data_IF_617656048838
#
_entry.id   IF_617656048838
#
_cell.length_a   1.000
_cell.length_b   1.000
_cell.length_c   1.000
_cell.angle_alpha   90.00
_cell.angle_beta   90.00
_cell.angle_gamma   90.00
#
_symmetry.space_group_name_H-M   'P 1'
#
loop_
_entity.id
_entity.type
_entity.pdbx_description
1 polymer ?
#
# COMPACT_ATOMS: atom_id res chain seq x y z
N UNK A 1 20.04 -2.01 -22.50
CA UNK A 1 20.37 -2.15 -20.91
C UNK A 1 20.66 -0.67 -19.69
N UNK A 2 20.46 0.57 -21.11
CA UNK A 2 21.10 1.60 -19.92
C UNK A 2 19.65 2.20 -19.09
N UNK A 3 18.42 2.27 -20.19
CA UNK A 3 17.22 2.58 -19.65
C UNK A 3 16.61 1.94 -18.61
N UNK A 4 16.71 0.54 -18.50
CA UNK A 4 16.39 -0.33 -17.63
C UNK A 4 16.76 -0.58 -15.71
N UNK A 5 18.09 0.19 -16.41
CA UNK A 5 19.08 0.06 -15.04
C UNK A 5 18.23 1.89 -14.35
N UNK A 6 18.49 2.83 -15.21
CA UNK A 6 17.56 4.18 -15.07
C UNK A 6 16.27 3.80 -14.36
N UNK A 7 15.34 3.32 -14.88
CA UNK A 7 14.05 2.82 -14.06
C UNK A 7 14.28 1.87 -12.91
N UNK A 8 15.02 1.03 -12.27
CA UNK A 8 15.16 0.70 -11.26
C UNK A 8 15.95 1.43 -9.91
N UNK A 9 16.50 3.06 -10.63
CA UNK A 9 17.52 3.69 -9.66
C UNK A 9 15.91 4.97 -9.61
N UNK A 10 14.87 5.11 -10.38
CA UNK A 10 13.65 5.78 -10.31
C UNK A 10 13.15 5.45 -9.66
N UNK A 11 12.76 3.92 -9.83
CA UNK A 11 11.59 3.54 -8.41
C UNK A 11 12.91 3.54 -7.14
N UNK A 12 13.65 2.89 -7.01
CA UNK A 12 14.32 3.08 -6.05
C UNK A 12 14.51 5.02 -5.39
N UNK A 13 14.14 6.12 -5.77
CA UNK A 13 14.49 7.04 -5.22
C UNK A 13 13.23 7.73 -5.33
N UNK A 14 12.05 7.36 -5.91
CA UNK A 14 10.62 7.63 -6.08
C UNK A 14 9.95 6.82 -4.57
N UNK A 15 10.43 6.16 -4.05
CA UNK A 15 10.12 5.45 -3.03
C UNK A 15 9.73 6.15 -1.89
N UNK A 16 10.53 7.06 -1.55
CA UNK A 16 10.46 8.25 -0.40
C UNK A 16 9.92 8.93 -0.81
N UNK A 17 9.82 10.12 -2.82
CA UNK A 17 8.67 11.17 -2.82
C UNK A 17 7.20 10.54 -2.83
N UNK A 18 7.00 9.42 -3.42
CA UNK A 18 5.48 9.12 -3.21
C UNK A 18 4.86 8.85 -1.60
N UNK A 19 5.67 9.42 -0.53
CA UNK A 19 5.59 8.90 0.46
C UNK A 19 5.09 10.56 0.79
N UNK A 20 5.71 11.86 0.47
CA UNK A 20 6.33 12.80 0.96
C UNK A 20 7.34 12.65 2.08
N UNK A 21 7.10 13.32 3.49
CA UNK A 21 7.32 13.01 4.66
C UNK A 21 6.23 11.71 5.49
N UNK A 22 5.60 11.25 4.65
CA UNK A 22 5.00 10.57 4.73
C UNK A 22 4.69 9.56 6.22
N UNK A 23 5.72 8.94 6.94
CA UNK A 23 5.27 8.24 8.14
C UNK A 23 5.90 9.02 8.89
N UNK A 24 6.78 9.92 8.84
CA UNK A 24 7.32 11.29 9.63
C UNK A 24 6.68 12.04 9.76
N UNK A 25 5.33 12.30 9.10
CA UNK A 25 4.15 13.72 9.39
C UNK A 25 4.13 13.81 10.83
N UNK A 26 3.55 11.95 11.43
CA UNK A 26 2.50 12.32 12.47
C UNK A 26 3.63 12.73 14.07
N UNK A 27 4.08 12.23 13.70
CA UNK A 27 6.04 12.24 15.00
C UNK A 27 6.16 13.89 14.77
N UNK A 28 6.38 14.22 13.68
CA UNK A 28 6.66 16.22 13.55
C UNK A 28 5.77 17.17 13.72
N UNK A 29 4.72 16.39 13.28
CA UNK A 29 3.67 17.45 13.78
C UNK A 29 3.09 17.10 15.39
N UNK A 30 3.51 16.22 15.75
CA UNK A 30 3.25 16.11 17.48
C UNK A 30 4.37 16.87 17.81
N UNK A 31 5.70 16.90 17.43
CA UNK A 31 6.72 18.08 17.96
C UNK A 31 6.38 19.08 17.89
N UNK A 32 5.68 19.33 17.15
CA UNK A 32 4.83 20.80 16.80
C UNK A 32 3.74 21.53 17.54
N UNK A 33 3.55 19.95 18.64
CA UNK A 33 2.12 20.31 19.53
C UNK A 33 0.51 20.01 19.57
N UNK A 34 0.64 19.10 18.02
CA UNK A 34 -0.49 18.77 17.53
C UNK A 34 -0.97 17.59 18.22
N UNK A 35 -2.47 17.39 18.61
CA UNK A 35 -3.03 16.74 19.02
C UNK A 35 -3.44 15.38 17.94
N UNK A 36 -3.44 13.92 18.95
CA UNK A 36 -3.35 12.72 18.33
C UNK A 36 -4.65 13.01 17.18
N UNK A 37 -5.34 13.58 17.69
CA UNK A 37 -6.78 13.63 17.07
C UNK A 37 -6.74 14.34 15.30
N UNK A 38 -6.22 16.03 15.36
CA UNK A 38 -5.33 16.63 14.50
C UNK A 38 -4.68 15.97 13.33
N UNK A 39 -4.06 15.39 14.10
CA UNK A 39 -2.77 14.70 13.03
C UNK A 39 -3.94 13.54 12.23
N UNK A 40 -4.14 12.69 13.12
CA UNK A 40 -5.39 12.08 12.42
C UNK A 40 -6.04 12.17 11.46
N UNK A 41 -6.78 13.81 11.75
CA UNK A 41 -7.69 14.18 10.81
C UNK A 41 -7.56 14.36 9.16
N UNK A 42 -5.71 15.47 9.79
CA UNK A 42 -5.09 15.78 8.31
C UNK A 42 -4.63 14.18 7.54
N UNK A 43 -3.96 13.56 8.22
CA UNK A 43 -3.96 12.39 7.36
C UNK A 43 -4.87 11.23 6.51
N UNK A 44 -6.40 11.34 7.39
CA UNK A 44 -7.44 11.39 6.52
C UNK A 44 -8.13 11.86 5.62
N UNK A 45 -8.00 12.99 5.59
CA UNK A 45 -8.05 14.26 4.47
C UNK A 45 -7.32 13.82 2.97
N UNK A 46 -6.02 13.83 3.23
CA UNK A 46 -4.76 13.34 2.56
C UNK A 46 -5.23 11.86 1.65
N UNK A 47 -5.77 11.02 2.74
CA UNK A 47 -5.58 9.34 2.59
C UNK A 47 -6.82 9.38 1.86
N UNK A 48 -8.33 10.30 1.79
CA UNK A 48 -9.37 10.78 1.13
C UNK A 48 -8.93 11.29 -0.70
N UNK A 49 -8.23 12.25 -0.49
CA UNK A 49 -7.94 13.10 -1.57
C UNK A 49 -7.01 12.01 -2.44
N UNK A 50 -6.01 10.82 -2.26
CA UNK A 50 -5.38 10.05 -2.55
C UNK A 50 -6.65 9.45 -3.48
N UNK A 51 -7.47 8.31 -2.46
CA UNK A 51 -8.59 7.22 -2.90
C UNK A 51 -9.26 7.92 -4.01
N UNK A 52 -9.70 8.83 -4.00
CA UNK A 52 -10.17 9.85 -4.99
C UNK A 52 -9.80 9.95 -6.17
N UNK A 53 -8.33 10.46 -6.53
CA UNK A 53 -7.57 11.01 -7.30
C UNK A 53 -6.44 9.67 -8.33
N UNK A 54 -6.66 8.73 -7.62
CA UNK A 54 -6.18 7.36 -8.09
C UNK A 54 -7.05 7.46 -9.20
N UNK A 55 -8.29 7.10 -9.69
CA UNK A 55 -8.82 7.02 -10.73
C UNK A 55 -8.39 7.91 -12.15
N UNK A 56 -8.96 9.15 -11.88
CA UNK A 56 -8.59 10.26 -12.84
C UNK A 56 -6.89 10.11 -12.88
N UNK A 57 -5.86 10.34 -11.62
CA UNK A 57 -4.60 10.30 -12.27
C UNK A 57 -4.01 8.76 -12.98
N UNK A 58 -4.73 7.79 -13.07
CA UNK A 58 -4.88 6.70 -13.80
C UNK A 58 -4.97 6.99 -14.83
N UNK A 59 -6.27 7.82 -15.33
CA UNK A 59 -7.09 8.02 -17.46
C UNK A 59 -5.94 8.82 -17.47
N UNK A 60 -5.27 9.89 -16.48
CA UNK A 60 -4.74 10.82 -17.12
C UNK A 60 -3.42 10.21 -17.75
N UNK A 61 -2.33 9.68 -16.72
CA UNK A 61 -1.43 8.33 -17.42
C UNK A 61 -1.56 7.76 -18.72
N UNK A 62 -2.76 7.39 -19.18
CA UNK A 62 -3.05 6.37 -19.97
C UNK A 62 -3.65 7.68 -20.97
N UNK A 63 -4.25 8.84 -20.92
CA UNK A 63 -3.93 9.51 -21.90
C UNK A 63 -2.55 10.70 -22.56
N UNK A 64 -1.96 10.39 -21.56
CA UNK A 64 -0.56 11.28 -22.09
C UNK A 64 0.25 10.45 -22.80
N UNK A 65 1.38 10.68 -24.06
CA UNK A 65 2.32 10.60 -24.52
C UNK A 65 3.65 10.86 -23.78
N UNK A 66 3.59 11.87 -22.11
CA UNK A 66 4.55 12.34 -21.65
C UNK A 66 4.67 12.34 -20.46
N UNK A 67 4.88 10.36 -20.39
CA UNK A 67 4.88 9.95 -19.16
C UNK A 67 6.13 10.48 -17.85
N UNK A 68 7.10 10.50 -18.65
CA UNK A 68 8.53 10.93 -17.39
C UNK A 68 8.28 12.61 -17.24
N UNK A 69 7.62 13.52 -17.90
CA UNK A 69 7.18 14.91 -17.50
C UNK A 69 6.29 14.78 -16.58
N UNK A 70 5.25 13.51 -16.21
CA UNK A 70 3.99 13.55 -15.93
C UNK A 70 4.98 13.42 -14.10
N UNK A 71 5.69 12.26 -14.28
CA UNK A 71 6.86 11.72 -13.07
C UNK A 71 7.43 13.04 -12.07
N UNK A 72 8.06 14.00 -13.34
CA UNK A 72 9.09 15.24 -13.20
C UNK A 72 7.85 16.13 -12.31
N UNK A 73 6.52 16.02 -12.79
CA UNK A 73 5.55 17.20 -12.59
C UNK A 73 5.21 16.91 -11.26
N UNK A 74 4.69 14.94 -10.86
CA UNK A 74 4.25 15.44 -9.84
C UNK A 74 5.09 14.95 -8.36
N UNK A 75 6.47 14.63 -8.76
CA UNK A 75 7.77 14.88 -8.40
C UNK A 75 8.06 16.12 -7.58
N UNK A 76 7.88 17.10 -8.27
CA UNK A 76 8.60 18.19 -7.89
C UNK A 76 6.96 19.21 -7.23
N UNK A 77 5.73 18.83 -7.17
CA UNK A 77 4.60 19.16 -6.59
C UNK A 77 4.40 18.90 -5.09
N UNK A 78 5.46 17.12 -5.14
CA UNK A 78 5.08 17.09 -3.99
C UNK A 78 6.36 17.45 -3.10
N UNK A 79 7.65 17.62 -3.69
CA UNK A 79 8.38 18.30 -2.87
C UNK A 79 8.19 19.90 -2.14
N UNK A 80 7.59 20.52 -3.17
CA UNK A 80 6.89 21.52 -2.87
C UNK A 80 5.30 21.91 -1.51
N UNK A 81 4.73 20.46 -1.98
CA UNK A 81 3.63 20.68 -0.79
C UNK A 81 4.04 19.75 0.45
N UNK A 82 5.33 19.09 0.69
CA UNK A 82 6.58 18.83 1.41
C UNK A 82 7.31 20.29 2.03
N UNK A 83 7.42 20.77 1.48
CA UNK A 83 8.35 22.34 1.49
C UNK A 83 6.99 22.84 2.92
N UNK A 84 6.59 23.03 1.93
CA UNK A 84 4.92 24.18 2.51
C UNK A 84 5.06 23.58 4.19
N UNK A 85 4.82 22.35 4.21
CA UNK A 85 4.89 21.53 6.25
C UNK A 85 5.99 22.22 6.79
N UNK A 86 7.38 22.49 6.11
CA UNK A 86 8.21 23.04 6.95
C UNK A 86 8.16 24.79 7.59
N UNK A 87 7.38 25.09 6.43
CA UNK A 87 7.12 26.83 6.90
C UNK A 87 6.03 27.36 7.43
N UNK A 88 5.01 25.91 7.17
CA UNK A 88 3.68 26.74 8.18
C UNK A 88 3.21 25.70 9.17
N UNK A 89 2.16 26.17 9.81
CA UNK A 89 1.97 25.90 11.30
C UNK A 89 0.69 25.40 11.38
N UNK A 90 -0.03 26.11 10.19
CA UNK A 90 -1.74 26.58 10.02
C UNK A 90 -2.19 25.28 10.02
N UNK A 91 -3.95 24.60 10.43
CA UNK A 91 -4.08 23.25 10.15
C UNK A 91 -4.39 22.88 8.83
N UNK A 92 -4.90 24.13 8.43
CA UNK A 92 -5.55 24.07 7.01
C UNK A 92 -4.48 24.04 5.68
N UNK A 93 -3.64 24.49 6.06
CA UNK A 93 -2.26 24.43 5.11
C UNK A 93 -1.70 23.24 4.87
N UNK A 94 -1.34 22.62 6.29
CA UNK A 94 -1.16 21.18 6.78
C UNK A 94 -1.90 20.07 5.62
N UNK A 95 -3.29 20.63 6.13
CA UNK A 95 -4.35 20.04 5.44
C UNK A 95 -4.11 19.64 3.64
N UNK A 96 -4.04 21.11 3.33
CA UNK A 96 -3.82 21.68 1.89
C UNK A 96 -2.55 20.69 1.49
N UNK A 97 -1.30 20.68 1.61
CA UNK A 97 -0.01 20.34 1.77
C UNK A 97 -0.58 18.26 1.62
N UNK A 98 -1.14 17.80 2.42
CA UNK A 98 -1.46 16.63 2.08
C UNK A 98 -2.31 16.11 1.02
N UNK A 99 -3.49 17.00 0.76
CA UNK A 99 -4.55 16.87 -0.64
C UNK A 99 -2.84 17.13 -1.63
N UNK A 100 -2.40 18.04 -1.92
CA UNK A 100 -1.59 18.08 -2.93
C UNK A 100 -0.54 17.13 -3.27
N UNK A 101 0.57 16.76 -2.13
CA UNK A 101 1.05 15.59 -1.77
C UNK A 101 0.01 14.01 -2.42
N UNK A 102 -1.30 13.79 -2.13
CA UNK A 102 -2.12 12.25 -2.36
C UNK A 102 -2.22 12.52 -3.53
N UNK A 103 -2.60 13.64 -3.96
CA UNK A 103 -3.18 13.46 -5.92
C UNK A 103 -1.94 13.66 -6.23
N UNK A 104 -0.80 14.41 -6.35
CA UNK A 104 -0.10 14.32 -7.32
C UNK A 104 0.82 12.99 -7.18
N UNK A 105 0.58 12.30 -6.11
CA UNK A 105 1.58 10.57 -5.71
C UNK A 105 0.91 9.75 -6.29
N UNK A 106 -0.60 9.75 -6.38
CA UNK A 106 -1.26 8.92 -7.25
C UNK A 106 -0.95 8.94 -8.56
N UNK A 107 -0.80 9.81 -9.73
CA UNK A 107 -0.38 9.58 -11.00
C UNK A 107 1.26 8.70 -11.01
N UNK A 108 2.21 9.00 -9.82
CA UNK A 108 3.84 8.12 -9.91
C UNK A 108 3.53 6.66 -10.05
N UNK A 109 2.67 5.81 -9.61
CA UNK A 109 2.41 4.72 -9.83
C UNK A 109 2.23 4.12 -11.11
N UNK A 110 0.92 4.32 -11.25
CA UNK A 110 0.49 4.05 -13.03
C UNK A 110 1.36 4.70 -13.64
N UNK A 111 1.99 5.96 -13.82
CA UNK A 111 3.01 6.42 -14.35
C UNK A 111 4.34 5.41 -14.49
N UNK A 112 4.64 4.76 -13.54
CA UNK A 112 5.86 3.72 -13.77
C UNK A 112 5.75 2.33 -14.06
N UNK A 113 4.37 2.01 -13.94
CA UNK A 113 4.22 0.94 -14.50
C UNK A 113 3.84 0.95 -15.46
N UNK A 114 3.04 1.80 -16.27
CA UNK A 114 3.33 2.63 -17.65
C UNK A 114 4.35 2.28 -18.59
N UNK A 115 5.59 2.96 -17.94
CA UNK A 115 6.57 3.31 -18.44
C UNK A 115 7.39 2.11 -18.55
N UNK A 116 7.47 1.64 -17.41
CA UNK A 116 7.51 -0.19 -17.53
C UNK A 116 7.38 -0.93 -18.48
N UNK A 117 5.90 -1.05 -18.98
CA UNK A 117 5.19 -1.95 -20.19
C UNK A 117 6.12 -1.23 -21.24
N UNK A 118 5.75 -0.37 -21.64
CA UNK A 118 6.39 0.60 -22.98
C UNK A 118 7.54 0.16 -23.18
N UNK A 119 8.41 -0.13 -22.32
CA UNK A 119 9.67 -0.26 -22.47
C UNK A 119 10.50 -1.80 -22.26
N UNK A 120 9.68 -2.56 -21.51
CA UNK A 120 10.02 -3.91 -21.59
C UNK A 120 8.46 -4.88 -22.68
N UNK A 121 7.70 -4.26 -23.16
CA UNK A 121 6.49 -5.30 -23.66
C UNK A 121 6.21 -6.42 -22.68
N UNK A 122 4.91 -6.53 -22.75
CA UNK A 122 4.40 -7.87 -22.15
C UNK A 122 5.23 -9.29 -21.81
N UNK A 123 5.91 -9.41 -22.42
CA UNK A 123 6.66 -10.50 -22.33
C UNK A 123 8.02 -10.32 -21.17
N UNK A 124 8.57 -8.80 -21.24
CA UNK A 124 9.25 -8.78 -20.22
C UNK A 124 8.84 -8.13 -18.80
N UNK A 125 7.52 -7.85 -18.76
CA UNK A 125 6.87 -6.96 -17.69
C UNK A 125 7.03 -7.35 -16.41
N UNK A 126 6.85 -8.98 -15.86
CA UNK A 126 6.52 -9.41 -14.88
C UNK A 126 8.23 -9.33 -14.16
N UNK A 127 9.09 -9.83 -14.84
CA UNK A 127 10.26 -9.58 -14.68
C UNK A 127 11.02 -8.18 -14.03
N UNK A 128 10.51 -7.15 -14.75
CA UNK A 128 11.31 -6.08 -14.49
C UNK A 128 10.59 -5.45 -13.44
N UNK A 129 9.21 -5.15 -14.00
CA UNK A 129 8.08 -4.79 -12.37
C UNK A 129 8.38 -5.62 -10.98
N UNK A 130 9.08 -6.73 -10.70
CA UNK A 130 9.24 -7.51 -10.17
C UNK A 130 10.82 -6.82 -9.32
N UNK A 131 11.92 -6.30 -10.71
CA UNK A 131 12.95 -5.89 -10.00
C UNK A 131 12.87 -4.33 -9.67
N UNK A 132 11.77 -3.89 -10.40
CA UNK A 132 11.31 -2.49 -9.64
C UNK A 132 11.07 -2.12 -8.66
N UNK A 133 9.36 -3.29 -7.99
CA UNK A 133 9.28 -3.16 -6.49
C UNK A 133 10.41 -3.32 -5.43
N UNK A 134 11.67 -4.38 -5.93
CA UNK A 134 12.66 -4.98 -5.14
C UNK A 134 13.85 -3.72 -5.02
N UNK A 135 13.96 -2.26 -5.89
CA UNK A 135 14.25 -0.86 -5.76
C UNK A 135 13.18 -0.46 -5.04
N UNK A 136 12.19 -0.32 -5.13
CA UNK A 136 11.11 0.62 -4.54
C UNK A 136 11.47 -0.35 -2.74
N UNK A 137 11.49 -1.09 -2.60
CA UNK A 137 11.53 -1.41 -1.18
C UNK A 137 12.89 -0.77 -0.36
N UNK A 138 13.69 -1.21 -1.13
CA UNK A 138 15.31 -1.09 -0.57
C UNK A 138 15.05 0.69 -0.79
N UNK A 139 14.37 1.50 -1.74
CA UNK A 139 14.62 2.54 -1.22
C UNK A 139 13.72 3.31 0.00
N UNK A 140 12.48 2.62 0.03
CA UNK A 140 11.97 2.68 1.57
C UNK A 140 13.04 2.06 2.54
N UNK A 141 13.38 1.27 2.72
CA UNK A 141 14.29 1.09 3.70
C UNK A 141 15.68 2.16 4.08
N UNK A 142 16.44 1.81 2.92
CA UNK A 142 17.20 3.27 2.85
C UNK A 142 17.00 4.54 3.03
N UNK A 143 15.89 5.24 2.63
CA UNK A 143 15.53 6.83 2.74
C UNK A 143 14.82 6.87 4.66
N UNK A 144 14.31 5.80 4.88
CA UNK A 144 13.51 5.78 5.91
C UNK A 144 14.82 5.35 7.24
N UNK A 145 16.08 4.82 7.02
CA UNK A 145 17.21 4.68 7.89
C UNK A 145 17.55 5.92 7.70
N UNK A 146 18.14 6.79 6.76
CA UNK A 146 18.50 7.93 6.90
C UNK A 146 17.84 9.09 6.97
N UNK A 147 16.73 8.77 6.90
CA UNK A 147 15.92 9.97 7.90
C UNK A 147 15.91 10.35 9.36
N UNK A 148 15.76 9.00 9.59
CA UNK A 148 15.77 8.29 11.45
C UNK A 148 17.14 9.16 11.49
N UNK A 149 18.53 8.57 11.01
CA UNK A 149 19.67 8.83 11.63
C UNK A 149 20.05 10.00 11.78
N UNK A 150 19.38 10.46 10.21
CA UNK A 150 19.80 12.13 10.02
C UNK A 150 18.28 12.87 10.92
N UNK A 151 17.68 12.54 10.68
CA UNK A 151 16.44 13.51 11.99
C UNK A 151 16.84 13.75 13.27
N UNK A 152 17.52 12.61 14.18
CA UNK A 152 18.15 12.29 15.47
C UNK A 152 19.33 12.89 15.63
N UNK A 153 20.32 13.47 14.58
CA UNK A 153 21.66 14.16 14.74
C UNK A 153 21.40 15.14 14.42
N UNK A 154 20.62 15.47 13.31
CA UNK A 154 20.19 17.35 12.87
C UNK A 154 18.74 17.87 13.05
N UNK A 155 17.76 16.70 13.44
CA UNK A 155 16.54 17.36 13.81
C UNK A 155 15.93 17.04 12.22
N UNK A 156 14.16 17.42 12.24
CA UNK A 156 13.31 16.88 11.35
C UNK A 156 14.05 17.49 9.71
N UNK A 157 15.10 19.14 10.03
CA UNK A 157 15.06 19.77 8.74
C UNK A 157 15.69 18.77 7.89
N UNK A 158 16.46 17.90 8.49
CA UNK A 158 17.52 17.03 8.19
C UNK A 158 16.31 16.49 6.73
N UNK A 159 15.26 15.30 7.79
CA UNK A 159 14.61 14.96 7.19
C UNK A 159 13.91 15.25 6.24
N UNK A 160 13.50 16.69 5.98
CA UNK A 160 12.84 17.57 4.70
C UNK A 160 13.97 17.52 3.33
N UNK A 161 15.73 18.07 4.09
CA UNK A 161 16.47 18.34 2.92
C UNK A 161 16.65 16.14 2.33
N UNK A 162 16.62 15.62 3.06
CA UNK A 162 16.89 14.28 2.89
C UNK A 162 15.93 14.06 1.51
N UNK A 163 14.79 13.86 1.57
CA UNK A 163 13.57 13.55 0.93
C UNK A 163 13.17 14.57 -0.50
N UNK A 164 14.16 15.78 -0.25
CA UNK A 164 14.21 16.65 -1.49
C UNK A 164 14.99 16.05 -2.42
N UNK A 165 16.48 15.77 -1.77
CA UNK A 165 17.67 14.91 -2.47
C UNK A 165 17.18 13.83 -3.49
N UNK A 166 15.84 12.92 -2.41
CA UNK A 166 15.48 12.11 -3.44
C UNK A 166 15.04 12.05 -4.33
N UNK A 167 13.74 12.95 -4.45
CA UNK A 167 12.90 14.05 -5.47
C UNK A 167 13.76 14.36 -6.63
N UNK A 168 15.27 14.76 -6.42
CA UNK A 168 16.13 15.98 -7.30
C UNK A 168 16.57 14.32 -7.75
N UNK A 169 17.13 13.43 -7.15
CA UNK A 169 17.75 11.82 -7.71
C UNK A 169 16.74 10.98 -8.21
N UNK A 170 15.60 11.53 -8.54
CA UNK A 170 14.34 10.67 -9.09
C UNK A 170 14.11 11.38 -10.45
N UNK A 171 14.36 12.64 -10.70
CA UNK A 171 13.88 13.49 -11.56
C UNK A 171 15.47 13.06 -12.24
N UNK A 172 16.67 13.38 -12.06
CA UNK A 172 17.73 12.85 -13.04
C UNK A 172 17.28 11.54 -13.50
N UNK A 173 17.01 10.44 -12.76
CA UNK A 173 17.10 9.18 -12.94
C UNK A 173 16.56 8.70 -14.25
N UNK A 174 15.00 9.51 -13.94
CA UNK A 174 13.52 9.79 -15.03
C UNK A 174 14.18 10.19 -16.09
N UNK A 175 14.72 11.47 -16.22
CA UNK A 175 15.31 12.28 -17.30
C UNK A 175 16.30 11.21 -18.26
N UNK A 176 17.09 10.44 -17.07
CA UNK A 176 17.69 9.47 -18.11
C UNK A 176 17.79 8.70 -18.79
N UNK A 177 16.01 8.03 -18.54
CA UNK A 177 15.39 6.98 -19.32
C UNK A 177 15.20 7.66 -21.12
N UNK A 178 15.69 7.20 -22.09
CA UNK A 178 15.38 7.39 -23.41
C UNK A 178 13.99 7.98 -23.22
N UNK A 179 13.58 8.79 -24.25
CA UNK A 179 11.75 8.85 -24.56
C UNK A 179 11.61 8.18 -25.90
N UNK A 180 12.35 7.61 -26.70
CA UNK A 180 11.98 6.57 -27.53
C UNK A 180 12.32 5.58 -26.98
N UNK A 181 13.13 4.95 -26.03
CA UNK A 181 12.94 3.94 -24.98
C UNK A 181 11.45 3.60 -24.60
N UNK A 182 10.60 3.98 -24.64
CA UNK A 182 9.09 4.28 -24.38
C UNK A 182 7.85 4.12 -25.54
N UNK A 183 7.80 2.84 -25.26
CA UNK A 183 6.50 3.05 -26.80
C UNK A 183 5.57 3.33 -26.27
N UNK A 184 4.82 4.17 -26.40
CA UNK A 184 3.20 4.74 -25.68
C UNK A 184 2.39 4.11 -25.97
N UNK A 185 1.88 3.56 -27.36
CA UNK A 185 0.92 2.20 -27.22
C UNK A 185 1.04 1.25 -26.54
N UNK A 186 1.88 0.80 -26.41
CA UNK A 186 2.25 -0.74 -25.34
C UNK A 186 2.21 -0.11 -23.77
N UNK A 187 2.64 0.85 -23.67
CA UNK A 187 2.09 1.48 -22.56
C UNK A 187 0.75 1.68 -22.06
N UNK A 188 -0.15 1.75 -22.95
CA UNK A 188 -1.67 2.12 -22.42
C UNK A 188 -2.54 0.72 -22.66
N UNK A 189 -1.09 -0.37 -23.03
CA UNK A 189 -1.54 -1.95 -22.92
C UNK A 189 -2.43 -1.90 -24.87
N UNK A 190 -2.21 -1.04 -25.54
CA UNK A 190 -2.37 -0.89 -27.24
C UNK A 190 -2.01 -2.39 -27.97
N UNK A 191 -1.23 -3.14 -27.11
CA UNK A 191 -0.42 -4.21 -27.85
C UNK A 191 -0.92 -5.61 -28.12
N UNK A 192 -2.99 -5.44 -27.27
CA UNK A 192 -3.51 -6.81 -27.46
C UNK A 192 -4.11 -6.60 -29.02
N UNK A 193 -3.63 -6.22 -29.81
CA UNK A 193 -3.81 -6.91 -31.24
C UNK A 193 -3.97 -8.04 -31.68
N UNK A 194 -3.96 -9.04 -30.62
CA UNK A 194 -3.58 -10.94 -31.18
C UNK A 194 -4.81 -11.60 -30.77
N UNK A 195 -6.24 -10.95 -30.26
CA UNK A 195 -7.06 -10.95 -30.67
C UNK A 195 -8.04 -10.32 -30.98
N UNK A 196 -8.31 -9.93 -32.38
CA UNK A 196 -9.70 -9.36 -32.78
C UNK A 196 -10.38 -10.01 -32.87
N UNK A 197 -11.67 -9.13 -31.69
CA UNK A 197 -12.73 -9.71 -32.44
C UNK A 197 -13.75 -8.92 -31.08
N UNK A 198 -13.21 -8.91 -29.96
CA UNK A 198 -14.07 -8.02 -29.06
C UNK A 198 -13.47 -6.40 -28.71
N UNK A 199 -14.78 -5.27 -28.92
CA UNK A 199 -14.48 -4.02 -28.40
C UNK A 199 -14.11 -3.74 -26.54
N UNK A 200 -12.61 -3.69 -26.05
CA UNK A 200 -12.48 -3.48 -25.25
C UNK A 200 -13.79 -2.69 -24.59
N UNK A 201 -14.59 -3.39 -24.19
CA UNK A 201 -15.39 -2.88 -23.30
C UNK A 201 -15.05 -1.31 -22.37
N UNK A 202 -14.96 -0.27 -22.79
CA UNK A 202 -14.77 1.09 -21.84
C UNK A 202 -16.63 0.99 -21.25
N UNK A 203 -16.42 0.08 -19.91
CA UNK A 203 -17.40 -0.30 -19.30
C UNK A 203 -17.19 1.07 -17.76
N UNK A 204 -18.00 1.76 -17.96
CA UNK A 204 -18.16 2.75 -16.90
C UNK A 204 -18.49 2.34 -15.56
N UNK A 205 -18.18 3.35 -14.31
CA UNK A 205 -18.06 2.74 -13.00
C UNK A 205 -19.08 2.06 -11.82
N UNK A 206 -20.00 2.40 -12.63
CA UNK A 206 -21.20 1.39 -12.52
C UNK A 206 -21.15 -0.32 -12.67
N UNK A 207 -20.10 -0.63 -13.80
CA UNK A 207 -19.69 -2.07 -14.01
C UNK A 207 -18.89 -2.72 -12.33
N UNK A 208 -18.11 -2.37 -12.10
CA UNK A 208 -17.41 -2.55 -10.74
C UNK A 208 -18.25 -3.55 -9.38
N UNK A 209 -19.19 -1.90 -9.33
CA UNK A 209 -20.09 -2.59 -7.91
C UNK A 209 -21.18 -3.05 -8.21
N UNK A 210 -21.54 -3.68 -9.49
CA UNK A 210 -22.20 -4.61 -10.19
C UNK A 210 -21.18 -6.11 -10.42
N UNK A 211 -20.20 -6.14 -10.28
CA UNK A 211 -19.28 -7.09 -10.63
C UNK A 211 -18.63 -7.81 -8.64
N UNK A 212 -18.79 -6.43 -8.04
CA UNK A 212 -18.64 -6.94 -6.74
C UNK A 212 -20.25 -7.56 -5.82
N UNK A 213 -20.74 -7.00 -6.55
CA UNK A 213 -22.46 -7.25 -5.60
C UNK A 213 -23.31 -9.01 -6.38
N UNK A 214 -22.47 -9.60 -7.15
CA UNK A 214 -22.82 -10.47 -8.10
C UNK A 214 -21.72 -11.60 -7.63
N UNK A 215 -20.88 -11.42 -7.17
CA UNK A 215 -19.75 -11.93 -6.63
C UNK A 215 -19.78 -12.35 -4.84
N UNK A 216 -20.26 -13.07 -4.73
CA UNK A 216 -20.12 -13.20 -3.14
C UNK A 216 -18.87 -13.51 -2.19
N UNK A 217 -17.88 -14.30 -2.42
CA UNK A 217 -16.82 -14.40 -2.29
C UNK A 217 -16.15 -13.15 -2.13
N UNK A 218 -16.43 -12.26 -3.67
CA UNK A 218 -15.09 -11.30 -3.68
C UNK A 218 -16.03 -9.75 -3.10
N UNK A 219 -17.24 -10.13 -2.33
CA UNK A 219 -17.97 -8.93 -1.62
C UNK A 219 -17.25 -9.18 0.04
N UNK A 220 -17.25 -10.32 0.15
CA UNK A 220 -17.29 -10.72 1.18
C UNK A 220 -15.74 -10.58 1.49
N UNK A 221 -14.59 -10.91 0.63
CA UNK A 221 -13.31 -10.60 0.47
C UNK A 221 -12.65 -8.76 1.13
N UNK A 222 -13.50 -8.78 -0.14
CA UNK A 222 -13.61 -6.73 -0.09
C UNK A 222 -14.32 -6.28 1.05
N UNK A 223 -15.14 -6.76 1.74
CA UNK A 223 -15.68 -6.06 3.15
C UNK A 223 -14.56 -6.41 4.78
N UNK A 224 -14.23 -7.60 4.55
CA UNK A 224 -13.30 -7.86 5.07
C UNK A 224 -11.80 -7.27 5.20
N UNK A 225 -10.99 -7.46 3.98
CA UNK A 225 -10.49 -6.04 4.20
C UNK A 225 -10.57 -4.73 3.97
N UNK A 226 -11.86 -4.29 3.66
CA UNK A 226 -11.76 -3.03 3.86
C UNK A 226 -12.07 -2.84 5.67
N UNK A 227 -12.32 -3.53 6.63
CA UNK A 227 -12.33 -3.78 8.33
C UNK A 227 -11.00 -3.81 8.71
N UNK A 228 -10.37 -4.90 7.88
CA UNK A 228 -8.75 -4.83 8.08
C UNK A 228 -8.06 -3.50 8.20
N UNK A 229 -7.78 -2.71 6.91
CA UNK A 229 -7.51 -1.52 6.56
C UNK A 229 -8.24 -0.50 7.47
N UNK A 230 -9.05 -0.74 8.00
CA UNK A 230 -9.61 0.52 8.99
C UNK A 230 -9.06 0.23 10.29
N UNK A 231 -9.11 -0.66 10.75
CA UNK A 231 -8.40 -1.35 12.15
C UNK A 231 -6.95 -0.82 11.88
N UNK A 232 -6.24 -1.02 10.57
CA UNK A 232 -4.41 -1.38 10.49
C UNK A 232 -3.67 -0.19 10.34
N UNK A 233 -4.27 0.42 9.51
CA UNK A 233 -3.46 1.66 8.53
C UNK A 233 -3.33 2.95 9.78
N UNK A 234 -4.09 3.19 10.95
CA UNK A 234 -3.40 4.19 11.63
C UNK A 234 -2.50 3.33 12.70
N UNK A 235 -2.08 2.40 12.98
CA UNK A 235 -1.53 1.42 14.13
C UNK A 235 -0.24 1.92 14.27
N UNK A 236 0.26 2.05 13.03
CA UNK A 236 1.68 2.31 12.71
C UNK A 236 2.33 3.64 13.03
N UNK A 237 1.53 4.79 12.44
CA UNK A 237 1.47 6.23 13.13
C UNK A 237 1.35 6.60 14.68
N UNK A 238 0.15 5.91 14.72
CA UNK A 238 0.03 5.86 16.23
C UNK A 238 0.77 5.11 17.68
N UNK A 239 1.33 4.05 17.20
CA UNK A 239 2.55 3.68 17.72
C UNK A 239 3.59 4.70 17.59
N UNK A 240 4.48 4.91 17.05
CA UNK A 240 5.13 6.20 17.01
C UNK A 240 4.73 7.69 17.85
N UNK A 241 3.23 7.85 17.52
CA UNK A 241 3.07 8.54 18.51
C UNK A 241 3.46 8.25 20.21
N UNK A 242 2.34 7.62 20.18
CA UNK A 242 2.55 6.47 21.94
C UNK A 242 3.85 6.82 22.61
N UNK A 243 4.70 5.93 21.98
CA UNK A 243 6.37 5.84 22.13
C UNK A 243 7.16 7.18 22.70
N UNK A 244 6.72 8.30 21.80
CA UNK A 244 7.22 9.69 22.07
C UNK A 244 6.25 10.66 22.95
N UNK A 245 5.34 10.21 23.25
CA UNK A 245 4.37 10.99 24.12
C UNK A 245 5.01 10.25 25.33
N UNK A 246 5.00 8.75 25.67
CA UNK A 246 5.65 8.38 26.67
C UNK A 246 7.26 8.31 27.03
N UNK A 247 7.87 8.83 26.27
CA UNK A 247 9.52 10.02 26.42
C UNK A 247 10.15 8.14 26.51
N UNK A 248 10.03 7.39 25.68
CA UNK A 248 10.50 5.81 25.49
C UNK A 248 11.17 6.18 23.82
N UNK A 249 11.70 7.10 23.37
CA UNK A 249 12.08 6.86 22.28
C UNK A 249 11.87 8.58 21.40
N UNK A 250 13.58 8.44 20.73
CA UNK A 250 13.69 9.94 19.72
C UNK A 250 12.16 9.64 18.39
N UNK A 251 11.78 10.19 18.09
CA UNK A 251 10.68 10.58 17.25
C UNK A 251 11.07 9.98 15.81
N UNK A 252 12.59 10.80 15.17
CA UNK A 252 13.10 10.09 13.94
C UNK A 252 13.21 8.83 14.14
N UNK A 253 14.28 8.58 14.70
CA UNK A 253 14.77 7.39 15.00
C UNK A 253 13.90 6.07 15.15
N UNK A 254 13.03 6.10 15.97
CA UNK A 254 11.70 5.31 16.37
C UNK A 254 11.05 5.53 15.00
N UNK A 255 10.37 5.76 14.47
CA UNK A 255 9.58 5.97 12.93
C UNK A 255 10.37 5.20 12.05
N UNK A 256 11.96 5.41 11.76
CA UNK A 256 12.39 4.44 11.12
C UNK A 256 12.31 3.15 11.41
N UNK A 257 12.74 3.21 12.50
CA UNK A 257 13.00 1.81 13.26
C UNK A 257 11.38 0.71 12.96
N UNK A 258 10.10 1.52 12.72
CA UNK A 258 8.98 1.09 12.10
C UNK A 258 8.66 0.75 11.13
N UNK A 259 9.29 1.67 10.23
CA UNK A 259 9.79 1.39 8.65
C UNK A 259 10.78 0.13 8.39
N UNK A 260 11.56 0.06 8.93
CA UNK A 260 12.63 -0.84 8.51
C UNK A 260 12.31 -1.94 8.72
N UNK A 261 11.53 -1.98 10.46
CA UNK A 261 11.32 -3.74 10.70
C UNK A 261 10.30 -4.30 10.35
N UNK A 262 9.06 -3.38 9.83
CA UNK A 262 7.96 -4.34 8.85
C UNK A 262 8.49 -4.19 7.33
N UNK A 263 9.17 -3.36 6.56
CA UNK A 263 9.91 -3.66 5.42
C UNK A 263 10.51 -5.09 5.38
N UNK A 264 11.04 -5.44 6.50
CA UNK A 264 11.66 -6.24 6.26
C UNK A 264 11.19 -7.94 6.65
N UNK A 265 10.35 -7.56 7.15
CA UNK A 265 9.65 -9.04 7.93
C UNK A 265 8.14 -8.99 6.53
N UNK A 266 7.61 -8.19 5.80
CA UNK A 266 6.91 -7.85 4.59
C UNK A 266 7.47 -8.74 4.04
N UNK A 267 8.87 -8.60 3.26
CA UNK A 267 9.37 -9.12 1.97
C UNK A 267 9.53 -10.37 2.59
N UNK A 268 10.52 -11.26 3.61
CA UNK A 268 9.94 -12.31 4.39
C UNK A 268 8.91 -12.98 4.02
N UNK A 269 7.55 -12.73 4.49
CA UNK A 269 6.68 -12.99 4.44
C UNK A 269 5.44 -12.98 3.35
N UNK A 270 6.25 -12.18 2.32
CA UNK A 270 5.66 -12.50 0.93
C UNK A 270 6.32 -13.76 -0.12
N UNK A 271 7.63 -13.68 0.39
CA UNK A 271 8.55 -15.16 -0.03
C UNK A 271 7.65 -16.31 0.69
N UNK A 272 7.18 -16.21 1.38
CA UNK A 272 6.74 -17.32 2.17
C UNK A 272 5.19 -17.46 2.24
N UNK A 273 4.45 -16.59 1.54
CA UNK A 273 3.29 -16.19 1.23
C UNK A 273 2.68 -17.80 0.14
N UNK A 274 3.83 -17.40 -0.94
CA UNK A 274 3.63 -18.09 -2.16
C UNK A 274 4.01 -19.86 -1.66
N UNK A 275 4.36 -20.51 -0.89
CA UNK A 275 4.33 -22.29 -0.24
C UNK A 275 3.66 -21.88 0.62
N UNK A 276 2.95 -21.29 1.09
CA UNK A 276 1.95 -21.36 1.97
C UNK A 276 0.83 -21.63 1.54
N UNK A 277 0.11 -20.90 0.85
CA UNK A 277 -0.97 -20.60 -0.73
C UNK A 277 -0.47 -21.91 -1.27
N UNK A 278 0.44 -22.67 -1.86
CA UNK A 278 0.26 -23.99 -2.16
C UNK A 278 0.62 -24.85 -1.54
N UNK A 279 0.81 -24.97 0.32
CA UNK A 279 0.40 -25.99 0.49
C UNK A 279 -0.97 -26.07 1.47
N UNK A 280 -1.64 -24.83 1.96
CA UNK A 280 -2.68 -24.68 2.79
C UNK A 280 -4.27 -24.10 1.73
N UNK A 281 -3.62 -23.88 0.84
CA UNK A 281 -4.54 -22.42 0.59
C UNK A 281 -4.91 -21.05 0.97
N UNK A 282 -5.58 -20.33 -0.07
CA UNK A 282 -5.19 -19.00 -0.06
C UNK A 282 -6.54 -18.60 1.26
N UNK A 283 -7.40 -19.67 1.60
CA UNK A 283 -8.52 -19.41 3.08
C UNK A 283 -7.23 -19.12 4.37
N UNK A 284 -6.36 -20.44 4.71
CA UNK A 284 -5.35 -19.64 5.74
C UNK A 284 -4.59 -19.32 5.73
N UNK A 285 -4.29 -18.17 4.52
CA UNK A 285 -3.14 -17.14 4.70
C UNK A 285 -3.79 -15.73 4.55
N UNK A 286 -5.28 -15.68 4.49
CA UNK A 286 -5.96 -14.73 4.67
C UNK A 286 -6.45 -14.80 6.19
N UNK A 287 -7.14 -16.11 6.75
CA UNK A 287 -7.05 -16.15 8.33
C UNK A 287 -5.50 -15.71 9.09
N UNK A 288 -4.64 -15.89 8.56
CA UNK A 288 -3.11 -15.50 9.36
C UNK A 288 -3.16 -14.21 9.49
N UNK A 289 -3.62 -13.48 8.36
CA UNK A 289 -2.92 -11.64 8.10
C UNK A 289 -4.08 -11.26 9.08
N UNK A 290 -5.57 -12.11 9.26
CA UNK A 290 -6.33 -11.43 9.95
C UNK A 290 -6.39 -11.39 11.68
N UNK A 291 -6.23 -12.56 11.85
CA UNK A 291 -5.45 -13.20 13.44
C UNK A 291 -4.34 -12.56 13.34
N UNK A 292 -3.65 -11.77 13.06
CA UNK A 292 -2.09 -11.06 13.56
C UNK A 292 -2.36 -9.71 14.12
N UNK A 293 -3.41 -9.01 13.16
CA UNK A 293 -4.03 -7.94 13.38
C UNK A 293 -4.57 -7.19 15.03
N UNK A 294 -5.74 -8.19 15.22
CA UNK A 294 -6.32 -8.03 16.41
C UNK A 294 -5.11 -8.29 17.48
N UNK A 295 -4.41 -9.21 17.48
CA UNK A 295 -2.72 -9.63 18.37
C UNK A 295 -2.18 -8.56 18.27
N UNK A 296 -1.68 -7.81 17.45
CA UNK A 296 -0.96 -6.66 16.90
C UNK A 296 -1.42 -5.55 18.17
N UNK A 297 -2.60 -5.50 17.96
CA UNK A 297 -3.69 -4.28 18.90
C UNK A 297 -3.48 -5.18 19.90
N UNK A 298 -3.60 -5.98 20.92
CA UNK A 298 -3.80 -6.50 21.85
C UNK A 298 -1.89 -5.90 22.64
N UNK A 299 -1.00 -6.20 21.82
CA UNK A 299 0.56 -5.89 22.00
C UNK A 299 0.54 -4.56 21.89
N UNK A 300 0.13 -3.82 21.26
CA UNK A 300 0.52 -2.52 21.00
C UNK A 300 -0.21 -2.03 22.54
N UNK A 301 -1.63 -1.86 22.35
CA UNK A 301 -2.03 -1.28 23.99
C UNK A 301 -1.51 -1.90 24.86
N UNK A 302 -0.81 -3.39 25.46
CA UNK A 302 0.30 -3.88 26.27
C UNK A 302 1.37 -2.92 26.65
N UNK A 303 1.91 -2.57 25.79
CA UNK A 303 3.50 -2.27 25.48
C UNK A 303 3.62 -0.97 24.76
N UNK A 304 3.34 -0.10 25.29
CA UNK A 304 3.95 1.50 24.77
C UNK A 304 5.39 1.28 25.46
N UNK A 305 6.09 0.64 24.90
CA UNK A 305 7.48 0.71 24.92
C UNK A 305 8.78 0.80 24.09
N UNK A 306 10.19 1.17 24.10
CA UNK A 306 10.56 1.29 23.09
C UNK A 306 11.13 -0.24 22.13
N UNK A 307 10.83 -1.33 22.97
CA UNK A 307 11.20 -2.48 22.27
C UNK A 307 9.82 -3.29 21.85
N UNK A 308 8.70 -2.62 22.20
CA UNK A 308 7.56 -3.32 21.81
C UNK A 308 7.36 -2.91 20.22
N UNK A 309 8.27 -1.91 19.85
CA UNK A 309 8.49 -2.28 18.29
C UNK A 309 8.55 -3.26 17.41
N UNK A 310 9.05 -4.13 17.92
CA UNK A 310 10.07 -5.43 16.91
C UNK A 310 8.27 -6.37 17.06
N UNK A 311 7.64 -6.80 18.27
CA UNK A 311 6.44 -7.57 18.19
C UNK A 311 5.64 -6.83 17.19
N UNK A 312 5.10 -5.37 17.29
CA UNK A 312 3.91 -4.56 16.48
C UNK A 312 4.89 -4.67 15.37
N UNK A 313 5.59 -4.25 14.56
CA UNK A 313 5.95 -3.79 14.05
C UNK A 313 5.96 -5.59 12.33
N UNK A 314 6.54 -6.52 13.18
CA UNK A 314 6.75 -8.06 13.19
C UNK A 314 5.51 -8.56 12.88
N UNK A 315 4.25 -8.34 13.03
CA UNK A 315 3.05 -8.72 12.75
C UNK A 315 2.05 -7.65 11.54
N UNK A 316 2.87 -6.58 11.86
CA UNK A 316 2.45 -5.71 10.57
C UNK A 316 3.07 -6.11 9.21
N UNK A 317 4.13 -6.55 9.34
CA UNK A 317 5.14 -7.36 8.20
C UNK A 317 4.51 -8.30 7.57
N UNK A 318 4.15 -9.36 8.54
CA UNK A 318 3.31 -10.42 7.94
C UNK A 318 2.44 -10.26 7.48
N UNK A 319 1.16 -9.47 8.12
CA UNK A 319 0.22 -8.94 7.59
C UNK A 319 0.10 -8.50 6.34
N UNK A 320 0.96 -7.58 6.12
CA UNK A 320 1.26 -6.83 5.14
C UNK A 320 1.94 -7.76 3.76
N UNK A 321 2.59 -8.67 4.03
CA UNK A 321 3.42 -9.08 3.22
C UNK A 321 2.63 -10.62 2.56
N UNK A 322 2.06 -11.12 3.36
CA UNK A 322 0.81 -12.22 2.58
C UNK A 322 -0.33 -11.60 1.79
N UNK A 323 -0.93 -10.22 2.36
CA UNK A 323 -1.53 -9.94 1.50
C UNK A 323 -1.33 -9.43 0.20
N UNK A 324 -0.20 -8.72 0.25
CA UNK A 324 0.35 -8.49 -1.40
C UNK A 324 0.59 -9.64 -2.34
N UNK A 325 1.06 -10.86 -1.45
CA UNK A 325 0.58 -11.89 -2.80
C UNK A 325 -1.22 -12.52 -2.83
N UNK A 326 -1.37 -13.05 -1.38
CA UNK A 326 -2.18 -13.68 -1.45
C UNK A 326 -3.85 -12.82 -1.89
N UNK A 327 -3.56 -11.35 -1.80
CA UNK A 327 -5.26 -11.03 -2.23
C UNK A 327 -5.21 -10.91 -3.69
N UNK A 328 -4.18 -10.68 -4.12
CA UNK A 328 -4.54 -9.93 -5.27
C UNK A 328 -4.91 -11.62 -6.88
N UNK A 329 -3.91 -12.43 -6.17
CA UNK A 329 -4.01 -13.84 -6.56
C UNK A 329 -5.63 -14.37 -6.61
N UNK A 330 -6.19 -14.38 -5.20
CA UNK A 330 -7.44 -14.78 -4.91
C UNK A 330 -8.71 -13.69 -5.56
N UNK A 331 -8.45 -12.85 -6.18
CA UNK A 331 -9.10 -11.87 -7.25
C UNK A 331 -9.30 -12.56 -8.32
N UNK A 332 -7.72 -12.80 -9.19
CA UNK A 332 -7.63 -13.44 -9.87
C UNK A 332 -8.32 -14.94 -9.71
N UNK A 333 -8.01 -15.35 -9.33
CA UNK A 333 -9.00 -16.48 -9.11
C UNK A 333 -10.67 -17.18 -8.90
N UNK A 334 -10.81 -15.95 -7.90
CA UNK A 334 -12.49 -15.83 -8.01
C UNK A 334 -13.03 -15.21 -9.14
N UNK A 335 -12.87 -14.41 -9.93
CA UNK A 335 -13.13 -14.21 -11.12
C UNK A 335 -12.64 -14.71 -12.73
N UNK A 336 -12.06 -15.95 -12.56
CA UNK A 336 -11.27 -16.94 -13.44
C UNK A 336 -12.70 -17.03 -14.23
N UNK A 337 -12.49 -16.76 -15.81
CA UNK A 337 -13.74 -16.79 -17.31
C UNK A 337 -14.48 -15.27 -16.99
N UNK A 338 -14.43 -14.75 -15.95
CA UNK A 338 -15.13 -13.87 -16.26
C UNK A 338 -15.37 -12.21 -16.96
N UNK A 339 -13.87 -12.25 -17.33
CA UNK A 339 -13.39 -11.43 -18.03
C UNK A 339 -13.01 -9.54 -17.30
N UNK A 340 -13.58 -10.22 -16.27
CA UNK A 340 -13.54 -8.76 -15.27
C UNK A 340 -12.32 -8.89 -13.67
N UNK A 341 -11.33 -9.70 -14.17
CA UNK A 341 -10.17 -9.32 -12.80
C UNK A 341 -10.26 -8.62 -12.49
N UNK A 342 -9.35 -7.25 -13.73
CA UNK A 342 -8.49 -6.04 -13.08
C UNK A 342 -9.93 -5.10 -12.95
N UNK A 343 -11.29 -5.16 -13.04
CA UNK A 343 -12.36 -4.15 -12.66
C UNK A 343 -12.55 -5.29 -11.14
N UNK A 344 -12.42 -6.16 -10.99
CA UNK A 344 -11.96 -6.92 -9.01
C UNK A 344 -11.76 -6.23 -8.74
N UNK A 345 -9.83 -6.56 -9.09
CA UNK A 345 -8.82 -5.98 -8.28
C UNK A 345 -8.90 -4.94 -8.10
N UNK A 346 -9.60 -3.39 -9.05
CA UNK A 346 -9.38 -2.05 -8.66
C UNK A 346 -10.92 -2.10 -7.62
N UNK A 347 -11.83 -2.68 -7.65
CA UNK A 347 -12.54 -2.62 -6.40
C UNK A 347 -12.63 -3.01 -5.17
N UNK A 348 -11.60 -4.21 -4.99
CA UNK A 348 -10.94 -4.43 -3.95
C UNK A 348 -9.89 -3.87 -3.43
N UNK A 349 -9.42 -3.04 -4.37
CA UNK A 349 -7.90 -1.99 -3.41
C UNK A 349 -8.74 -1.06 -3.03
N UNK A 350 -10.08 -0.58 -3.94
CA UNK A 350 -10.94 0.95 -3.55
C UNK A 350 -11.57 0.68 -2.53
N UNK A 351 -11.74 -0.27 -2.13
CA UNK A 351 -12.66 -0.49 -0.53
C UNK A 351 -11.72 -0.89 0.80
N UNK A 352 -9.81 -1.53 0.56
CA UNK A 352 -9.22 -1.10 1.47
C UNK A 352 -8.74 0.25 1.42
N UNK A 353 -8.53 0.88 0.53
CA UNK A 353 -8.01 2.01 0.45
C UNK A 353 -9.25 3.43 1.59
N UNK A 354 -10.62 2.72 1.40
CA UNK A 354 -11.39 3.37 1.49
C UNK A 354 -10.50 3.44 3.31
N UNK A 355 -10.82 1.84 3.98
CA UNK A 355 -10.71 1.73 4.98
C UNK A 355 -9.53 2.19 5.71
N UNK A 356 -8.43 2.62 4.70
CA UNK A 356 -7.23 3.11 5.11
C UNK A 356 -7.19 4.51 5.56
N UNK A 357 -8.15 5.09 4.24
CA UNK A 357 -7.85 6.55 4.72
C UNK A 357 -8.71 6.98 5.78
N UNK A 358 -9.99 6.22 6.53
CA UNK A 358 -10.93 6.69 7.39
C UNK A 358 -9.56 6.28 8.54
N UNK A 359 -9.04 5.05 8.83
CA UNK A 359 -7.95 4.47 9.99
C UNK A 359 -7.76 5.89 10.72
N UNK A 360 -6.61 6.74 10.12
CA UNK A 360 -6.36 7.79 11.10
C UNK A 360 -6.60 8.80 11.91
N UNK A 361 -8.16 9.15 11.30
CA UNK A 361 -9.41 9.72 12.47
C UNK A 361 -9.78 9.12 13.40
N UNK A 362 -10.20 7.91 12.54
CA UNK A 362 -10.57 6.85 13.73
C UNK A 362 -9.52 6.38 15.18
N UNK A 363 -8.01 6.24 14.88
CA UNK A 363 -7.54 6.22 15.65
C UNK A 363 -6.70 7.68 16.17
N UNK A 364 -6.55 8.40 15.85
CA UNK A 364 -6.92 9.64 16.48
C UNK A 364 -7.42 10.00 17.37
N UNK A 365 -8.56 10.83 17.13
CA UNK A 365 -10.13 10.71 17.82
C UNK A 365 -10.00 9.79 19.17
N UNK A 366 -9.83 8.46 19.13
CA UNK A 366 -10.12 7.72 19.93
C UNK A 366 -8.71 7.25 20.51
N UNK A 367 -7.39 8.28 20.45
CA UNK A 367 -6.02 8.14 21.47
C UNK A 367 -6.47 9.53 22.32
N UNK A 368 -6.78 10.39 21.62
CA UNK A 368 -6.74 11.84 21.97
C UNK A 368 -8.40 11.73 23.23
N UNK A 369 -9.28 10.93 23.27
CA UNK A 369 -10.70 10.80 24.01
C UNK A 369 -10.04 9.89 25.25
N UNK A 370 -9.60 8.61 24.74
CA UNK A 370 -9.60 7.76 25.81
C UNK A 370 -7.94 7.17 25.69
N UNK A 371 -7.23 7.80 25.50
CA UNK A 371 -5.57 7.70 25.45
C UNK A 371 -5.34 6.47 24.04
N UNK A 372 -3.61 5.96 24.58
CA UNK A 372 -3.03 5.62 23.05
C UNK A 372 -3.51 3.95 23.41
N UNK A 373 -3.48 3.07 24.55
CA UNK A 373 -4.19 1.95 25.14
C UNK A 373 -5.57 1.88 24.19
N UNK A 374 -6.67 2.33 24.74
CA UNK A 374 -7.70 2.35 24.08
C UNK A 374 -8.15 2.43 22.69
N UNK A 375 -7.39 3.33 22.19
CA UNK A 375 -7.29 3.59 20.47
C UNK A 375 -7.01 2.32 19.93
N UNK A 376 -5.36 1.65 20.34
CA UNK A 376 -5.14 0.17 19.62
C UNK A 376 -6.23 -0.45 20.19
N UNK A 377 -6.80 -0.95 20.89
CA UNK A 377 -7.49 -1.77 21.82
C UNK A 377 -8.92 -1.71 20.65
N UNK A 378 -9.33 -0.70 20.43
CA UNK A 378 -10.59 -0.61 19.75
C UNK A 378 -10.51 -0.97 17.88
N UNK A 379 -9.01 -0.40 17.48
CA UNK A 379 -8.85 -0.50 15.94
C UNK A 379 -8.52 -2.23 16.45
N UNK A 380 -8.14 -2.97 17.09
CA UNK A 380 -7.95 -4.29 17.33
C UNK A 380 -9.41 -4.86 17.05
N UNK A 381 -10.30 -4.12 17.67
CA UNK A 381 -11.64 -4.96 17.63
C UNK A 381 -12.47 -4.90 16.45
N UNK A 382 -12.03 -3.48 16.04
CA UNK A 382 -12.81 -3.42 14.32
C UNK A 382 -12.32 -4.32 13.17
N UNK A 383 -10.64 -4.56 13.82
CA UNK A 383 -10.13 -5.61 12.69
C UNK A 383 -10.63 -6.97 12.85
N UNK A 384 -10.83 -7.77 14.25
CA UNK A 384 -11.26 -8.45 14.64
C UNK A 384 -12.97 -8.84 13.95
N UNK A 385 -12.97 -7.67 13.39
CA UNK A 385 -14.84 -8.30 13.01
C UNK A 385 -14.59 -8.28 11.46
N UNK A 386 -13.21 -8.07 10.37
CA UNK A 386 -12.48 -9.07 9.55
C UNK A 386 -12.24 -10.65 9.61
N UNK A 387 -11.54 -10.89 10.99
CA UNK A 387 -11.45 -12.35 11.25
C UNK A 387 -13.39 -12.58 11.67
N UNK A 388 -14.05 -12.09 12.11
CA UNK A 388 -15.24 -12.65 12.29
C UNK A 388 -16.43 -12.80 11.08
N UNK A 389 -16.04 -12.36 10.14
CA UNK A 389 -16.42 -12.09 8.98
C UNK A 389 -16.26 -13.12 7.97
N UNK A 390 -14.68 -13.87 7.65
CA UNK A 390 -13.93 -14.51 7.14
C UNK A 390 -14.05 -16.03 7.82
N UNK A 391 -14.10 -16.28 9.44
CA UNK A 391 -14.90 -17.35 9.67
C UNK A 391 -16.23 -17.80 9.92
N UNK A 392 -16.95 -16.45 10.03
CA UNK A 392 -18.79 -17.20 9.63
C UNK A 392 -18.91 -17.83 8.44
N UNK A 393 -18.12 -16.65 7.51
CA UNK A 393 -18.87 -17.38 6.20
C UNK A 393 -17.51 -18.68 5.48
N UNK A 394 -16.72 -19.32 6.09
CA UNK A 394 -16.03 -20.33 6.38
C UNK A 394 -16.15 -21.17 4.74
N UNK A 395 -17.46 -21.85 5.22
CA UNK A 395 -17.63 -22.85 4.28
C UNK A 395 -17.83 -22.40 2.87
N UNK A 396 -18.15 -20.96 2.39
CA UNK A 396 -18.61 -20.46 1.39
C UNK A 396 -16.90 -19.88 0.97
N UNK A 397 -16.24 -19.77 1.24
CA UNK A 397 -14.93 -19.44 1.20
C UNK A 397 -13.93 -20.60 0.84
N UNK A 398 -13.67 -21.05 1.73
CA UNK A 398 -13.15 -22.35 1.95
C UNK A 398 -13.23 -22.87 0.29
N UNK A 399 -14.00 -23.62 0.02
CA UNK A 399 -14.09 -23.85 -1.42
C UNK A 399 -13.84 -23.18 -2.48
N UNK A 400 -14.13 -21.78 -2.50
CA UNK A 400 -13.20 -20.61 -3.57
C UNK A 400 -11.89 -20.52 -3.33
N UNK A 401 -11.33 -21.04 -2.26
CA UNK A 401 -9.91 -20.61 -1.98
C UNK A 401 -8.99 -21.80 -1.74
N UNK A 402 -9.58 -23.17 -2.03
CA UNK A 402 -8.88 -24.16 -2.17
C UNK A 402 -7.85 -24.26 -2.96
N UNK A 403 -6.62 -24.89 -2.66
CA UNK A 403 -5.33 -24.95 -3.80
C UNK A 403 -5.76 -25.90 -4.92
N UNK A 404 -4.94 -25.62 -6.25
CA UNK A 404 -5.47 -26.25 -7.03
C UNK A 404 -5.25 -27.76 -6.82
N UNK A 405 -4.45 -28.24 -6.30
CA UNK A 405 -3.92 -29.67 -5.87
C UNK A 405 -5.42 -30.64 -5.75
N UNK A 406 -6.45 -29.52 -4.66
CA UNK A 406 -7.94 -30.58 -4.36
C UNK A 406 -8.60 -30.85 -5.48
N UNK A 407 -8.63 -29.65 -6.38
CA UNK A 407 -9.68 -30.31 -7.93
C UNK A 407 -8.73 -31.56 -8.04
N UNK A 408 -7.17 -31.47 -8.31
CA UNK A 408 -7.13 -32.66 -9.08
C UNK A 408 -6.72 -33.86 -8.31
N UNK A 409 -6.86 -33.95 -6.91
CA UNK A 409 -6.86 -35.11 -6.10
C UNK A 409 -8.00 -35.89 -6.07
N UNK A 410 -9.45 -35.18 -5.86
CA UNK A 410 -10.70 -35.31 -5.76
C UNK A 410 -10.73 -36.38 -7.67
N UNK A 411 -10.70 -35.31 -8.39
CA UNK A 411 -10.70 -36.09 -9.99
C UNK A 411 -10.03 -37.55 -9.84
N UNK A 412 -9.06 -37.84 -9.50
CA UNK A 412 -8.00 -38.74 -9.58
C UNK A 412 -8.78 -39.76 -8.57
N UNK A 413 -9.52 -39.32 -7.43
CA UNK A 413 -10.32 -40.35 -6.27
C UNK A 413 -11.69 -41.32 -7.46
N UNK A 414 -11.92 -39.97 -8.07
CA UNK A 414 -13.34 -40.39 -8.41
C UNK A 414 -13.18 -40.89 -9.85
N UNK A 415 -11.85 -41.17 -10.33
CA UNK A 415 -11.86 -41.53 -11.19
C UNK A 415 -11.01 -43.45 -11.22
N UNK A 416 -10.84 -43.79 -9.99
CA UNK A 416 -10.27 -45.03 -9.56
C UNK A 416 -11.22 -46.16 -9.33
N UNK A 417 -11.59 -46.69 -10.65
CA UNK A 417 -12.49 -47.68 -10.27
C UNK A 417 -12.11 -48.73 -9.08
N UNK A 418 -13.70 -49.17 -8.31
CA UNK A 418 -13.23 -49.84 -7.23
C UNK A 418 -13.58 -51.20 -7.60
N UNK A 419 -11.40 -51.28 -7.14
CA UNK A 419 -11.64 -53.12 -7.03
C UNK A 419 -12.04 -53.88 -6.38
#
# INVERSE_FOLDING_TARGET
MKGRRALEALNFFVADVQAGIGPFLGVFLQARGWGADQIGTVMTIGGIAGMLATSPAGALVDATRHKRSLVVIAGLMTMLASGLLWISHGYWMVAASQVATAITGAAIGPALAGMTLGMVRQHGFDRQFGRNQVANHGGNVVAAALSGWLGWRYGFGAVFVLSALFGLLSIVAVSSIPADAIDHDVARGADAKATAGEPAAAGAPASGLRVLLQSRPLLLLAAALGLFHLGNAAMLPLYGLAIVAAHQGEPSAFTAQTIVIAQLVMVAAAMLATRLIRWRGYWWVILLTFLALPVRGLIAASVIHAWGVWPVQALDGIGAGLQSVAVPALVVRLLEGSGRVNVGQGVVMTVQAAGAALSPALGGILAHRFGYPAAFIALGAVSTGSLVLWLSFGATLRHACAADGGAARNAVEAASPAS
#
